data_IF_632137076201
#
_entry.id   IF_632137076201
#
_cell.length_a   1.000
_cell.length_b   1.000
_cell.length_c   1.000
_cell.angle_alpha   90.00
_cell.angle_beta   90.00
_cell.angle_gamma   90.00
#
_symmetry.space_group_name_H-M   'P 1'
#
loop_
_entity.id
_entity.type
_entity.pdbx_description
1 polymer ?
#
# COMPACT_ATOMS: atom_id res chain seq x y z
N UNK A 1 -33.22 -8.66 -18.71
CA UNK A 1 -32.51 -8.30 -17.35
C UNK A 1 -31.44 -7.94 -17.68
N UNK A 2 -31.59 -6.31 -17.85
CA UNK A 2 -30.97 -5.58 -18.37
C UNK A 2 -30.56 -4.83 -17.93
N UNK A 3 -29.41 -4.35 -17.64
CA UNK A 3 -28.47 -3.10 -16.29
C UNK A 3 -28.48 -3.36 -15.20
N UNK A 4 -27.09 -3.83 -14.73
CA UNK A 4 -26.73 -3.38 -13.28
C UNK A 4 -25.29 -2.84 -12.74
N UNK A 5 -24.47 -3.35 -13.97
CA UNK A 5 -23.28 -2.54 -13.64
C UNK A 5 -22.86 -1.50 -14.65
N UNK A 6 -22.74 -0.57 -13.68
CA UNK A 6 -22.13 1.24 -14.65
C UNK A 6 -20.89 0.68 -14.11
N UNK A 7 -19.83 0.95 -15.72
CA UNK A 7 -18.89 0.44 -15.31
C UNK A 7 -17.88 1.93 -14.96
N UNK A 8 -17.57 2.35 -13.88
CA UNK A 8 -17.00 3.41 -12.86
C UNK A 8 -16.25 3.95 -13.91
N UNK A 9 -16.51 4.68 -14.60
CA UNK A 9 -15.57 5.69 -15.45
C UNK A 9 -14.02 5.66 -14.48
N UNK A 10 -13.24 5.10 -15.34
CA UNK A 10 -12.07 4.93 -14.69
C UNK A 10 -10.91 6.43 -14.57
N UNK A 11 -10.81 6.68 -13.74
CA UNK A 11 -10.03 8.05 -12.88
C UNK A 11 -8.59 7.56 -13.56
N UNK A 12 -7.81 8.01 -14.25
CA UNK A 12 -6.28 8.08 -14.23
C UNK A 12 -5.61 9.04 -13.04
N UNK A 13 -5.15 8.16 -12.40
CA UNK A 13 -4.04 8.96 -11.34
C UNK A 13 -2.52 8.78 -11.45
N UNK A 14 -2.13 9.81 -11.98
CA UNK A 14 -0.89 10.14 -12.83
C UNK A 14 0.57 9.86 -11.56
N UNK A 15 1.46 9.39 -11.71
CA UNK A 15 2.51 9.61 -11.05
C UNK A 15 3.12 11.08 -10.76
N UNK A 16 3.34 10.87 -9.58
CA UNK A 16 3.83 12.16 -8.81
C UNK A 16 5.37 12.77 -9.70
N UNK A 17 5.33 13.88 -10.51
CA UNK A 17 6.25 14.29 -11.36
C UNK A 17 7.74 14.12 -10.25
N UNK A 18 9.09 13.96 -11.07
CA UNK A 18 10.27 13.99 -10.73
C UNK A 18 10.81 14.97 -9.72
N UNK A 19 10.37 16.61 -9.97
CA UNK A 19 10.48 17.41 -10.15
C UNK A 19 9.94 18.13 -8.80
N UNK A 20 8.46 17.15 -8.27
CA UNK A 20 7.83 17.61 -7.13
C UNK A 20 8.25 16.38 -5.86
N UNK A 21 9.16 15.60 -6.50
CA UNK A 21 9.58 14.90 -5.48
C UNK A 21 10.48 15.33 -4.20
N UNK A 22 11.41 16.57 -4.57
CA UNK A 22 11.95 17.32 -3.13
C UNK A 22 10.94 17.84 -2.41
N UNK A 23 10.30 18.52 -3.07
CA UNK A 23 9.35 19.20 -1.98
C UNK A 23 8.12 18.28 -1.46
N UNK A 24 7.71 17.28 -1.89
CA UNK A 24 7.09 16.11 -1.25
C UNK A 24 8.05 15.54 -0.06
N UNK A 25 8.88 15.48 -0.27
CA UNK A 25 9.68 14.57 0.79
C UNK A 25 9.64 16.03 1.91
N UNK A 26 10.10 17.04 1.90
CA UNK A 26 10.15 17.98 2.88
C UNK A 26 8.73 18.21 3.30
N UNK A 27 7.79 18.49 3.36
CA UNK A 27 6.40 18.33 3.19
C UNK A 27 6.71 16.76 4.52
N UNK A 28 6.38 15.84 3.87
CA UNK A 28 6.60 14.71 4.65
C UNK A 28 7.10 14.68 6.16
N UNK A 29 8.57 15.22 5.77
CA UNK A 29 9.86 15.47 7.17
C UNK A 29 8.86 16.32 8.32
N UNK A 30 8.25 17.51 7.45
CA UNK A 30 7.27 18.57 8.51
C UNK A 30 6.18 17.94 9.02
N UNK A 31 5.90 17.05 8.25
CA UNK A 31 4.52 16.00 8.66
C UNK A 31 3.85 16.30 9.98
N UNK A 32 3.72 16.99 10.78
CA UNK A 32 2.59 16.80 12.04
C UNK A 32 1.24 15.91 13.06
N UNK A 33 1.31 15.22 11.97
CA UNK A 33 0.08 14.39 11.78
C UNK A 33 0.09 13.08 12.74
N UNK A 34 -0.24 11.93 12.36
CA UNK A 34 0.04 10.58 12.87
C UNK A 34 1.33 9.98 12.12
N UNK A 35 2.07 9.89 13.59
CA UNK A 35 3.65 9.05 12.98
C UNK A 35 3.47 7.92 11.91
N UNK A 36 2.68 6.91 12.37
CA UNK A 36 2.12 5.68 11.92
C UNK A 36 2.26 6.27 10.29
N UNK A 37 1.54 7.49 10.00
CA UNK A 37 1.13 7.42 8.50
C UNK A 37 2.62 8.17 8.00
N UNK A 38 3.02 9.06 9.01
CA UNK A 38 4.61 9.52 7.85
C UNK A 38 5.56 8.13 7.88
N UNK A 39 5.77 7.47 8.56
CA UNK A 39 6.51 5.85 8.95
C UNK A 39 5.81 5.15 7.90
N UNK A 40 4.52 4.42 7.49
CA UNK A 40 4.06 4.01 6.36
C UNK A 40 4.29 4.62 4.91
N UNK A 41 4.18 5.84 5.06
CA UNK A 41 4.78 6.74 3.90
C UNK A 41 5.83 6.84 3.26
N UNK A 42 6.56 6.85 3.78
CA UNK A 42 8.46 6.88 3.93
C UNK A 42 8.79 5.01 3.53
N UNK A 43 8.10 4.18 3.92
CA UNK A 43 8.07 2.64 4.06
C UNK A 43 8.20 2.70 2.53
N UNK A 44 6.76 2.59 2.34
CA UNK A 44 6.28 2.94 0.74
C UNK A 44 7.06 3.16 -0.26
N UNK A 45 7.50 4.77 -0.11
CA UNK A 45 8.53 5.11 -1.11
C UNK A 45 9.63 4.19 -1.33
N UNK A 46 10.75 3.80 0.12
CA UNK A 46 11.65 2.53 -0.09
C UNK A 46 11.51 1.84 -0.25
N UNK A 47 10.26 0.79 -0.45
CA UNK A 47 9.84 -0.72 -0.64
C UNK A 47 9.09 -0.77 -1.90
N UNK A 48 8.51 0.47 -2.41
CA UNK A 48 7.24 0.42 -3.33
C UNK A 48 6.34 -0.45 -3.21
N UNK A 49 6.00 -1.00 -2.00
CA UNK A 49 5.02 -1.64 -1.64
C UNK A 49 3.75 -1.14 -1.61
N UNK A 50 2.35 -1.99 -2.19
CA UNK A 50 1.24 -0.94 -2.43
C UNK A 50 0.86 -1.27 -1.09
N UNK A 51 -0.34 -0.25 -0.65
CA UNK A 51 -1.05 0.29 0.51
C UNK A 51 -1.74 -0.99 1.07
N UNK A 52 -2.04 -2.41 0.16
CA UNK A 52 -2.73 -3.75 1.11
C UNK A 52 -1.67 -3.96 1.84
N UNK A 53 -0.52 -3.89 1.35
CA UNK A 53 0.49 -5.38 1.55
C UNK A 53 1.14 -4.64 2.84
N UNK A 54 0.86 -3.01 2.89
CA UNK A 54 1.88 -2.88 3.73
C UNK A 54 0.77 -2.60 5.41
N UNK A 55 -0.42 -2.13 5.21
CA UNK A 55 -1.61 -2.17 5.66
C UNK A 55 -1.82 -3.68 6.69
N UNK A 56 -1.91 -4.99 5.94
CA UNK A 56 -1.67 -6.23 6.16
C UNK A 56 -0.58 -7.04 6.59
N UNK A 57 0.30 -6.40 6.73
CA UNK A 57 2.09 -6.69 6.77
C UNK A 57 1.70 -7.64 8.21
N UNK A 58 2.36 -8.88 8.12
CA UNK A 58 2.68 -9.73 9.59
C UNK A 58 4.08 -9.43 10.22
N UNK A 59 4.29 -9.61 10.88
CA UNK A 59 5.59 -9.69 11.70
C UNK A 59 6.63 -10.70 11.43
N UNK A 60 5.48 -12.21 11.16
CA UNK A 60 6.49 -13.15 10.71
C UNK A 60 6.73 -13.10 9.11
N UNK A 61 6.39 -12.28 8.29
CA UNK A 61 6.71 -11.27 7.22
C UNK A 61 8.33 -11.14 6.74
N UNK A 62 8.76 -10.11 7.99
CA UNK A 62 9.80 -9.75 8.26
C UNK A 62 10.92 -10.09 8.69
N UNK A 63 11.71 -10.80 7.61
CA UNK A 63 12.93 -11.03 8.61
C UNK A 63 14.48 -10.15 8.50
N UNK A 64 14.44 -9.97 9.82
CA UNK A 64 15.29 -8.49 10.17
C UNK A 64 16.50 -9.26 10.25
N UNK A 65 17.38 -10.22 10.26
CA UNK A 65 18.64 -11.08 9.99
C UNK A 65 18.95 -10.68 8.63
N UNK A 66 18.04 -11.05 7.98
CA UNK A 66 18.47 -11.24 6.24
C UNK A 66 18.18 -10.34 5.83
N UNK A 67 17.42 -9.35 6.45
CA UNK A 67 16.95 -8.17 5.99
C UNK A 67 15.89 -7.65 4.85
N UNK A 68 15.51 -8.79 4.76
CA UNK A 68 14.23 -9.41 3.57
C UNK A 68 12.75 -9.58 3.93
N UNK A 69 11.73 -8.49 3.30
CA UNK A 69 10.73 -8.86 3.68
C UNK A 69 10.08 -9.79 2.80
N UNK A 70 9.04 -10.82 3.16
CA UNK A 70 8.74 -11.48 1.95
C UNK A 70 6.94 -11.74 1.19
N UNK A 71 7.07 -11.05 0.52
CA UNK A 71 5.69 -10.93 0.30
C UNK A 71 4.91 -11.84 -0.02
N UNK A 72 3.56 -12.64 0.43
CA UNK A 72 2.99 -14.02 -0.33
C UNK A 72 2.00 -13.26 -0.84
N UNK A 73 1.78 -13.95 -1.91
CA UNK A 73 0.43 -13.94 -2.77
C UNK A 73 -0.61 -14.65 -2.20
N UNK A 74 -0.42 -15.58 -1.17
CA UNK A 74 -1.24 -16.11 -0.43
C UNK A 74 -1.53 -15.83 1.01
N UNK A 75 -2.43 -15.44 1.71
CA UNK A 75 -2.62 -15.42 2.80
C UNK A 75 -3.74 -15.75 3.39
N UNK A 76 -3.41 -16.39 4.71
CA UNK A 76 -4.40 -17.18 5.43
C UNK A 76 -5.38 -15.70 6.16
N UNK A 77 -7.10 -15.78 5.98
CA UNK A 77 -8.23 -15.01 6.29
C UNK A 77 -7.64 -14.65 8.13
N UNK A 78 -8.06 -13.49 8.24
CA UNK A 78 -8.23 -12.69 9.43
C UNK A 78 -9.61 -13.41 9.53
N UNK A 79 -9.79 -13.94 10.85
CA UNK A 79 -10.96 -14.32 11.60
C UNK A 79 -12.29 -13.00 11.66
N UNK A 80 -11.77 -12.33 11.65
CA UNK A 80 -12.82 -11.23 11.85
C UNK A 80 -12.94 -10.88 10.20
N UNK A 81 -11.96 -10.55 8.92
CA UNK A 81 -12.07 -10.07 7.86
C UNK A 81 -11.57 -10.69 6.58
N UNK A 82 -12.96 -11.28 5.86
CA UNK A 82 -12.66 -11.52 4.73
C UNK A 82 -11.88 -10.77 3.66
N UNK A 83 -10.49 -11.64 3.35
CA UNK A 83 -9.80 -10.86 2.66
C UNK A 83 -10.90 -10.78 0.93
N UNK A 84 -10.84 -9.89 0.22
CA UNK A 84 -10.78 -9.97 -0.98
C UNK A 84 -9.88 -10.36 -1.69
N UNK A 85 -10.09 -11.81 -2.04
CA UNK A 85 -8.47 -12.04 -2.86
C UNK A 85 -8.80 -11.25 -4.25
N UNK A 86 -7.71 -10.81 -4.53
CA UNK A 86 -7.43 -9.92 -6.36
C UNK A 86 -6.78 -11.20 -6.87
N UNK A 87 -7.23 -12.17 -6.92
CA UNK A 87 -6.57 -13.33 -7.71
C UNK A 87 -7.54 -13.76 -9.26
N UNK A 88 -7.68 -13.44 -9.68
CA UNK A 88 -9.17 -13.47 -10.98
C UNK A 88 -9.40 -12.41 -11.49
N UNK A 89 -9.11 -11.90 -12.21
CA UNK A 89 -9.47 -11.36 -13.19
C UNK A 89 -8.74 -10.31 -14.27
#
# INVERSE_FOLDING_TARGET
>A
MTGALTTAKSRHHPALPHECLPDFLNRLSAYRGRLLTKIAVELALLKFVYSSVLRFARWQAIDFENAVWKISTTRQPIKEFAFLDVAGK
#
